data_IF_849062629069
#
_entry.id   IF_849062629069
#
_cell.length_a   1.000
_cell.length_b   1.000
_cell.length_c   1.000
_cell.angle_alpha   90.00
_cell.angle_beta   90.00
_cell.angle_gamma   90.00
#
_symmetry.space_group_name_H-M   'P 1'
#
loop_
_entity.id
_entity.type
_entity.pdbx_description
1 polymer ?
#
# COMPACT_ATOMS: atom_id res chain seq x y z
N UNK A 1 14.13 13.45 -25.89
CA UNK A 1 13.71 11.74 -25.54
C UNK A 1 12.33 11.76 -24.91
N UNK A 2 11.26 11.33 -26.21
CA UNK A 2 9.86 11.20 -26.09
C UNK A 2 9.60 10.45 -24.78
N UNK A 3 8.47 11.21 -24.37
CA UNK A 3 7.96 10.93 -22.73
C UNK A 3 7.44 9.29 -22.77
N UNK A 4 8.09 8.41 -23.21
CA UNK A 4 7.54 6.91 -23.30
C UNK A 4 7.56 6.74 -21.88
N UNK A 5 6.24 5.76 -21.58
CA UNK A 5 6.10 5.43 -20.38
C UNK A 5 5.94 3.83 -20.37
N UNK A 6 6.14 3.54 -21.17
CA UNK A 6 6.49 2.17 -21.97
C UNK A 6 6.77 1.34 -23.17
N UNK A 7 7.46 0.46 -23.16
CA UNK A 7 7.93 -0.11 -24.53
C UNK A 7 6.70 -1.77 -24.42
N UNK A 8 6.22 -2.39 -25.76
CA UNK A 8 5.50 -3.23 -26.26
C UNK A 8 6.47 -4.48 -26.13
N UNK A 9 7.81 -4.64 -26.55
CA UNK A 9 8.90 -5.19 -26.40
C UNK A 9 9.90 -4.64 -25.76
N UNK A 10 10.61 -6.18 -25.14
CA UNK A 10 11.67 -5.40 -24.23
C UNK A 10 13.03 -5.28 -25.78
N UNK A 11 13.30 -4.15 -25.35
CA UNK A 11 14.41 -3.78 -26.19
C UNK A 11 15.75 -4.44 -26.19
N UNK A 12 16.51 -4.29 -27.44
CA UNK A 12 17.71 -5.17 -27.31
C UNK A 12 18.43 -4.32 -26.44
N UNK A 13 19.53 -5.03 -25.68
CA UNK A 13 20.86 -4.59 -24.47
C UNK A 13 19.80 -4.54 -23.34
N UNK A 14 18.78 -5.22 -23.50
CA UNK A 14 18.53 -5.12 -21.82
C UNK A 14 18.54 -6.23 -21.32
N UNK A 15 18.78 -6.54 -20.04
CA UNK A 15 19.25 -7.90 -18.90
C UNK A 15 18.41 -7.68 -18.24
N UNK A 16 17.98 -9.03 -17.75
CA UNK A 16 17.19 -9.44 -16.29
C UNK A 16 17.79 -9.10 -15.26
N UNK A 17 17.55 -7.57 -14.46
CA UNK A 17 18.14 -7.66 -12.85
C UNK A 17 18.30 -8.40 -11.90
N UNK A 18 16.83 -8.39 -11.67
CA UNK A 18 16.15 -9.11 -10.84
C UNK A 18 14.66 -9.83 -11.10
N UNK A 19 13.98 -10.54 -10.44
CA UNK A 19 13.11 -11.38 -10.49
C UNK A 19 12.47 -11.30 -9.03
N UNK A 20 10.42 -11.08 -8.81
CA UNK A 20 10.61 -11.79 -7.87
C UNK A 20 8.99 -12.00 -7.20
N UNK A 21 8.70 -13.22 -6.92
CA UNK A 21 7.47 -14.08 -7.10
C UNK A 21 6.81 -13.81 -5.96
N UNK A 22 5.55 -12.88 -5.47
CA UNK A 22 5.12 -12.75 -4.65
C UNK A 22 3.86 -14.06 -4.31
N UNK A 23 4.08 -14.99 -4.71
CA UNK A 23 3.46 -16.51 -4.19
C UNK A 23 4.46 -17.37 -3.73
N UNK A 24 5.65 -17.12 -3.37
CA UNK A 24 6.48 -17.76 -2.77
C UNK A 24 6.38 -17.45 -1.23
N UNK A 25 6.54 -19.01 -0.69
CA UNK A 25 6.01 -18.52 0.40
C UNK A 25 6.74 -17.62 1.64
N UNK A 26 7.44 -18.25 1.38
CA UNK A 26 9.17 -17.19 2.14
C UNK A 26 8.86 -15.94 1.88
N UNK A 27 8.56 -15.15 1.01
CA UNK A 27 8.09 -13.46 0.76
C UNK A 27 6.88 -13.22 1.17
N UNK A 28 6.04 -14.15 0.70
CA UNK A 28 4.74 -14.35 2.03
C UNK A 28 4.35 -13.93 3.19
N UNK A 29 5.72 -15.04 3.62
CA UNK A 29 5.67 -15.09 5.26
C UNK A 29 6.35 -13.31 6.05
N UNK A 30 7.03 -13.27 5.43
CA UNK A 30 8.27 -12.22 5.54
C UNK A 30 7.51 -10.86 5.08
N UNK A 31 6.62 -10.58 4.20
CA UNK A 31 5.91 -9.48 3.84
C UNK A 31 4.61 -9.43 4.94
N UNK A 32 3.90 -10.65 4.97
CA UNK A 32 3.13 -10.31 5.97
C UNK A 32 3.13 -10.70 7.61
N UNK A 33 4.21 -10.73 7.85
CA UNK A 33 5.36 -10.59 9.20
C UNK A 33 5.37 -9.33 9.23
N UNK A 34 5.79 -8.71 8.54
CA UNK A 34 5.84 -7.22 8.37
C UNK A 34 4.60 -6.05 8.32
N UNK A 35 3.59 -6.68 8.10
CA UNK A 35 2.43 -6.28 7.83
C UNK A 35 1.77 -6.14 9.09
N UNK A 36 1.73 -7.48 10.03
CA UNK A 36 1.56 -7.57 11.20
C UNK A 36 1.58 -6.67 12.16
N UNK A 37 3.17 -6.65 12.32
CA UNK A 37 4.03 -5.88 13.38
C UNK A 37 3.47 -4.32 13.46
N UNK A 38 3.26 -3.80 11.69
CA UNK A 38 2.80 -2.35 11.49
C UNK A 38 1.48 -2.57 11.89
N UNK A 39 0.85 -3.33 11.66
CA UNK A 39 -0.63 -3.04 12.20
C UNK A 39 -0.59 -2.89 13.75
N UNK A 40 -0.29 -3.59 14.30
CA UNK A 40 -0.03 -4.15 15.85
C UNK A 40 0.70 -2.45 16.18
N UNK A 41 1.88 -1.58 16.04
CA UNK A 41 2.35 -0.63 16.07
C UNK A 41 1.18 0.59 16.02
N UNK A 42 0.23 0.69 14.64
CA UNK A 42 -0.38 1.73 14.79
C UNK A 42 -1.20 1.42 15.54
N UNK A 43 -1.73 0.29 16.26
CA UNK A 43 -3.11 -0.07 16.91
C UNK A 43 -2.29 0.87 17.90
N UNK A 44 -1.30 0.25 18.24
CA UNK A 44 -0.89 0.73 20.11
C UNK A 44 -0.70 1.95 20.01
N UNK A 45 -0.53 2.66 18.80
CA UNK A 45 -0.38 4.27 18.95
C UNK A 45 -1.71 5.20 18.89
N UNK A 46 -2.82 4.60 17.98
CA UNK A 46 -3.55 4.96 18.13
C UNK A 46 -4.42 4.82 19.67
N UNK A 47 -4.46 3.83 20.06
CA UNK A 47 -5.11 3.40 21.40
C UNK A 47 -4.12 4.10 22.19
N UNK A 48 -3.16 4.55 22.25
CA UNK A 48 -2.66 5.53 23.01
C UNK A 48 -2.81 6.97 22.84
N UNK A 49 -3.16 7.59 21.74
CA UNK A 49 -3.50 8.73 21.32
C UNK A 49 -4.79 9.07 21.66
N UNK A 50 -5.73 8.19 21.63
CA UNK A 50 -7.76 7.79 22.44
C UNK A 50 -7.26 8.43 23.41
N UNK A 51 -6.27 7.38 24.46
CA UNK A 51 -6.08 7.64 26.06
C UNK A 51 -5.60 9.00 26.62
N UNK A 52 -4.95 9.46 25.93
CA UNK A 52 -4.16 10.84 26.19
C UNK A 52 -5.06 11.97 25.52
N UNK A 53 -6.29 11.71 24.64
CA UNK A 53 -7.03 13.13 24.68
C UNK A 53 -8.25 12.45 25.39
N UNK A 54 -8.84 12.02 25.83
CA UNK A 54 -10.16 11.31 26.81
C UNK A 54 -10.05 10.79 28.24
N UNK A 55 -8.65 10.54 28.35
CA UNK A 55 -8.31 9.86 29.67
C UNK A 55 -8.23 8.14 29.83
N UNK A 56 -9.21 8.27 31.14
CA UNK A 56 -9.83 6.86 31.27
C UNK A 56 -11.41 6.41 31.43
N UNK A 57 -11.40 7.82 31.17
CA UNK A 57 -13.77 7.96 31.34
C UNK A 57 -13.84 7.33 29.97
N UNK A 58 -13.34 7.18 28.91
CA UNK A 58 -13.21 5.99 27.48
C UNK A 58 -13.53 5.23 27.94
N UNK A 59 -12.58 4.43 28.87
CA UNK A 59 -12.85 3.13 28.85
C UNK A 59 -13.35 2.57 30.27
N UNK A 60 -13.97 3.87 30.78
CA UNK A 60 -14.69 3.06 32.10
C UNK A 60 -16.04 2.95 31.79
N UNK A 61 -16.70 3.79 30.47
CA UNK A 61 -17.87 3.66 30.07
C UNK A 61 -18.18 2.43 29.03
N UNK A 62 -19.49 1.74 29.51
CA UNK A 62 -19.86 0.88 29.05
C UNK A 62 -20.16 0.75 27.49
N UNK A 63 -20.77 2.24 27.82
CA UNK A 63 -21.41 2.43 25.43
C UNK A 63 -20.51 2.70 24.98
N UNK A 64 -19.21 3.36 25.78
CA UNK A 64 -17.88 3.84 24.50
C UNK A 64 -17.60 2.28 24.92
N UNK A 65 -17.51 1.69 25.43
CA UNK A 65 -16.31 0.44 25.10
C UNK A 65 -17.03 -0.41 24.22
N UNK A 66 -18.69 -0.56 24.26
CA UNK A 66 -19.32 -1.78 22.94
C UNK A 66 -18.80 -0.44 21.77
N UNK A 67 -18.70 0.43 21.60
CA UNK A 67 -18.71 0.95 20.35
C UNK A 67 -17.35 1.41 19.57
N UNK A 68 -15.75 1.15 20.62
CA UNK A 68 -14.88 0.52 19.90
C UNK A 68 -14.90 -0.57 19.49
N UNK A 69 -15.49 -2.00 20.35
CA UNK A 69 -15.29 -2.79 20.03
C UNK A 69 -16.17 -3.35 18.80
N UNK A 70 -16.99 -2.63 18.50
CA UNK A 70 -17.86 -2.54 17.08
C UNK A 70 -17.35 -2.03 16.04
N UNK A 71 -16.81 -0.97 16.27
CA UNK A 71 -15.74 -0.37 15.26
C UNK A 71 -14.77 -1.38 15.00
N UNK A 72 -14.15 -1.50 16.00
CA UNK A 72 -13.10 -2.98 15.28
C UNK A 72 -13.27 -4.01 14.43
N UNK A 73 -14.56 -4.84 14.66
CA UNK A 73 -15.08 -5.83 14.22
C UNK A 73 -15.13 -4.51 12.67
N UNK A 74 -16.31 -3.86 12.52
CA UNK A 74 -17.06 -3.31 11.06
C UNK A 74 -15.62 -2.88 10.57
N UNK A 75 -14.23 -2.40 11.20
CA UNK A 75 -12.98 -2.57 10.43
C UNK A 75 -12.39 -3.44 9.73
N UNK A 76 -12.43 -3.97 10.49
CA UNK A 76 -11.79 -5.78 9.57
C UNK A 76 -13.08 -6.54 8.68
N UNK A 77 -14.28 -6.24 8.97
CA UNK A 77 -15.08 -6.44 7.61
C UNK A 77 -14.66 -5.31 6.54
N UNK A 78 -14.65 -4.08 6.82
CA UNK A 78 -13.94 -3.32 5.44
C UNK A 78 -13.05 -3.49 4.90
N UNK A 79 -11.48 -3.68 5.84
CA UNK A 79 -10.83 -4.04 5.18
C UNK A 79 -10.71 -5.15 4.18
N UNK A 80 -11.80 -5.75 4.04
CA UNK A 80 -11.62 -6.83 2.76
C UNK A 80 -12.28 -5.93 1.42
N UNK A 81 -13.27 -4.66 1.91
CA UNK A 81 -13.24 -3.97 0.44
C UNK A 81 -11.98 -3.48 0.09
N UNK A 82 -11.50 -2.83 1.46
CA UNK A 82 -10.42 -2.08 1.14
C UNK A 82 -9.27 -2.92 0.26
N UNK A 83 -9.40 -3.56 0.75
CA UNK A 83 -8.27 -4.89 -0.53
C UNK A 83 -8.12 -4.58 -2.13
N UNK A 84 -9.57 -4.74 -2.16
CA UNK A 84 -10.06 -4.50 -3.34
C UNK A 84 -9.79 -3.70 -4.19
N UNK A 85 -10.32 -2.44 -3.39
CA UNK A 85 -9.71 -0.99 -3.62
C UNK A 85 -8.68 -0.31 -4.27
N UNK A 86 -7.67 -0.94 -2.88
CA UNK A 86 -6.29 -0.74 -3.06
C UNK A 86 -6.03 -1.40 -4.51
N UNK A 87 -5.80 -2.79 -5.23
CA UNK A 87 -5.73 -2.58 -6.47
C UNK A 87 -6.45 -1.82 -7.51
N UNK A 88 -7.58 -1.80 -7.31
CA UNK A 88 -8.03 -0.50 -7.94
C UNK A 88 -8.00 0.79 -8.14
N UNK A 89 -6.67 0.93 -7.36
CA UNK A 89 -6.03 2.59 -7.63
C UNK A 89 -4.38 2.23 -8.22
N UNK A 90 -3.81 0.64 -7.77
CA UNK A 90 -2.82 -0.04 -8.32
C UNK A 90 -3.16 0.25 -10.19
N UNK A 91 -4.27 -0.14 -10.48
CA UNK A 91 -5.12 -0.20 -11.62
C UNK A 91 -5.59 0.99 -12.49
N UNK A 92 -5.89 2.39 -11.56
CA UNK A 92 -6.20 3.17 -12.30
C UNK A 92 -4.82 3.97 -12.88
N UNK A 93 -3.53 4.27 -11.53
CA UNK A 93 -2.64 4.47 -12.02
C UNK A 93 -1.60 3.99 -13.32
N UNK A 94 -2.04 2.58 -13.38
CA UNK A 94 -1.27 1.94 -14.41
C UNK A 94 -2.07 2.16 -16.08
N UNK A 95 -3.02 2.54 -15.63
CA UNK A 95 -4.36 2.51 -16.64
C UNK A 95 -4.64 4.37 -17.06
N UNK A 96 -4.33 4.73 -16.46
CA UNK A 96 -3.74 6.60 -16.41
C UNK A 96 -2.28 6.31 -17.54
N UNK A 97 -1.47 5.68 -17.47
CA UNK A 97 0.22 6.24 -17.71
C UNK A 97 0.14 5.18 -18.80
N UNK A 98 0.00 4.18 -19.29
CA UNK A 98 0.18 2.95 -19.63
C UNK A 98 -1.33 3.33 -20.82
N UNK A 99 -2.43 3.27 -20.74
CA UNK A 99 -3.63 2.96 -21.59
C UNK A 99 -3.92 1.21 -22.02
N UNK A 100 -2.77 0.36 -21.23
CA UNK A 100 -3.05 -1.19 -21.48
C UNK A 100 -4.06 -1.66 -20.62
N UNK A 101 -4.01 -3.06 -21.28
CA UNK A 101 -5.04 -4.08 -20.24
C UNK A 101 -4.33 -4.20 -18.90
N UNK A 102 -5.42 -4.16 -18.50
CA UNK A 102 -5.11 -4.52 -16.67
C UNK A 102 -5.56 -6.19 -16.54
N UNK A 103 -4.70 -6.85 -15.46
CA UNK A 103 -4.60 -7.72 -14.70
C UNK A 103 -5.23 -8.05 -12.84
N UNK A 104 -6.33 -8.26 -13.07
CA UNK A 104 -6.40 -8.14 -11.54
C UNK A 104 -6.53 -9.98 -11.36
N UNK A 105 -5.98 -10.11 -9.56
CA UNK A 105 -6.16 -11.62 -9.11
C UNK A 105 -5.66 -11.46 -7.49
N UNK A 106 -6.03 -12.27 -7.14
CA UNK A 106 -5.86 -13.02 -5.61
C UNK A 106 -4.88 -14.78 -5.30
N UNK A 107 -3.98 -14.37 -5.06
CA UNK A 107 -2.93 -15.55 -3.91
C UNK A 107 -3.79 -15.52 -2.59
N UNK A 108 -2.79 -16.96 -2.22
CA UNK A 108 -3.37 -16.89 -0.65
C UNK A 108 -2.44 -16.10 0.17
N UNK A 109 -1.53 -15.63 -0.22
CA UNK A 109 -0.51 -14.19 0.30
C UNK A 109 -0.28 -13.06 -0.29
N UNK A 110 -1.82 -12.32 -1.24
CA UNK A 110 -1.56 -11.45 -1.74
C UNK A 110 -2.85 -11.16 -2.84
N UNK A 111 -3.60 -9.87 -2.93
CA UNK A 111 -4.05 -9.77 -4.14
C UNK A 111 -2.93 -8.98 -4.77
N UNK A 112 -3.29 -8.34 -6.23
CA UNK A 112 -2.31 -7.72 -6.96
C UNK A 112 -3.50 -7.65 -8.37
N UNK A 113 -2.94 -6.38 -8.60
CA UNK A 113 -3.19 -5.74 -10.26
C UNK A 113 -1.73 -5.29 -11.27
N UNK A 114 -1.62 -5.76 -12.39
CA UNK A 114 -0.10 -5.85 -13.10
C UNK A 114 -0.76 -5.26 -14.38
N UNK A 115 0.29 -5.26 -15.50
CA UNK A 115 0.38 -4.78 -16.89
C UNK A 115 1.20 -5.90 -17.79
N UNK A 116 0.59 -7.18 -17.74
CA UNK A 116 1.64 -8.19 -18.19
C UNK A 116 2.19 -8.18 -19.37
N UNK A 117 1.14 -7.40 -20.33
CA UNK A 117 1.98 -7.46 -21.85
C UNK A 117 2.99 -6.07 -22.30
N UNK A 118 3.27 -5.47 -21.20
CA UNK A 118 4.39 -4.31 -21.55
C UNK A 118 5.20 -4.56 -20.55
N UNK A 119 6.24 -3.80 -20.73
CA UNK A 119 7.43 -3.12 -19.99
C UNK A 119 7.37 -1.94 -19.65
N UNK A 120 7.14 -1.12 -18.43
CA UNK A 120 6.59 -0.18 -18.24
C UNK A 120 8.42 0.85 -17.37
N UNK A 121 8.29 1.53 -17.91
CA UNK A 121 9.57 2.49 -17.69
C UNK A 121 9.61 3.09 -15.58
N UNK A 122 10.28 3.20 -15.44
CA UNK A 122 10.55 3.53 -13.78
C UNK A 122 9.72 4.37 -13.16
N UNK A 123 9.45 5.35 -13.69
CA UNK A 123 9.30 6.74 -12.84
C UNK A 123 7.45 6.15 -13.28
N UNK A 124 6.64 6.01 -14.46
CA UNK A 124 5.27 5.07 -14.17
C UNK A 124 5.28 3.81 -13.63
N UNK A 125 6.03 3.21 -13.62
CA UNK A 125 5.78 2.34 -12.40
C UNK A 125 6.13 2.55 -11.06
N UNK A 126 6.85 3.26 -10.74
CA UNK A 126 6.78 3.71 -9.08
C UNK A 126 5.84 4.73 -8.52
N UNK A 127 4.91 5.18 -9.88
CA UNK A 127 3.91 5.99 -9.65
C UNK A 127 2.58 5.02 -9.42
N UNK A 128 2.59 4.21 -10.20
CA UNK A 128 1.28 3.14 -9.72
C UNK A 128 1.63 2.47 -8.13
N UNK A 129 2.70 1.94 -7.99
CA UNK A 129 2.98 1.50 -6.88
C UNK A 129 2.88 2.24 -5.63
N UNK A 130 3.29 3.34 -5.94
CA UNK A 130 3.07 4.62 -4.97
C UNK A 130 1.79 4.93 -4.70
N UNK A 131 0.71 4.92 -5.53
CA UNK A 131 -0.26 5.52 -5.52
C UNK A 131 -1.20 5.02 -4.86
N UNK A 132 -1.54 3.84 -4.11
CA UNK A 132 -2.75 3.35 -3.02
C UNK A 132 -1.90 3.33 -1.72
N UNK A 133 -0.87 3.87 -1.88
CA UNK A 133 -0.18 4.32 -0.05
C UNK A 133 -0.19 5.52 -0.01
N UNK A 134 -0.13 6.75 -0.75
CA UNK A 134 -0.35 8.11 -1.14
C UNK A 134 -1.62 8.04 -1.05
N UNK A 135 -2.95 7.68 -1.40
CA UNK A 135 -4.02 7.65 -1.56
C UNK A 135 -4.68 7.57 -0.28
N UNK A 136 -4.61 5.94 0.02
CA UNK A 136 -5.52 5.84 1.41
C UNK A 136 -4.61 6.01 2.60
N UNK A 137 -3.48 6.51 2.49
CA UNK A 137 -2.67 7.16 3.66
C UNK A 137 -3.27 8.34 4.04
N UNK A 138 -3.33 9.12 3.20
CA UNK A 138 -3.80 10.53 2.93
C UNK A 138 -5.49 10.52 3.58
N UNK A 139 -6.01 9.60 3.30
CA UNK A 139 -7.68 9.75 3.54
C UNK A 139 -7.78 9.00 5.02
N UNK A 140 -6.67 8.06 5.41
CA UNK A 140 -7.43 7.59 6.68
C UNK A 140 -6.82 7.94 7.44
N UNK A 141 -5.36 8.65 7.56
CA UNK A 141 -4.85 10.13 8.43
C UNK A 141 -5.84 10.88 8.59
N UNK A 142 -6.41 11.31 7.47
CA UNK A 142 -7.44 12.58 7.92
C UNK A 142 -8.70 12.36 8.52
N UNK A 143 -9.41 11.22 8.09
CA UNK A 143 -9.95 10.45 8.91
C UNK A 143 -9.61 10.49 10.86
N UNK A 144 -8.35 9.67 10.72
CA UNK A 144 -8.46 9.44 12.37
C UNK A 144 -8.01 10.60 13.06
N UNK A 145 -7.71 12.24 12.42
CA UNK A 145 -7.35 13.03 12.97
C UNK A 145 -8.45 13.80 12.96
N UNK A 146 -9.80 13.63 12.14
CA UNK A 146 -10.94 14.56 12.51
C UNK A 146 -11.89 13.31 13.43
N UNK A 147 -12.06 12.18 13.34
CA UNK A 147 -12.26 11.54 14.78
C UNK A 147 -11.74 11.75 15.85
N UNK A 148 -10.40 12.31 16.22
CA UNK A 148 -9.82 12.29 17.79
C UNK A 148 -10.15 13.70 17.88
N UNK A 149 -10.08 14.58 16.88
CA UNK A 149 -10.55 15.87 17.04
C UNK A 149 -11.57 16.24 17.48
N UNK A 150 -12.89 15.74 17.37
CA UNK A 150 -14.52 15.70 17.37
C UNK A 150 -14.67 15.21 18.90
N UNK A 151 -13.77 13.35 19.39
CA UNK A 151 -13.71 13.02 20.71
C UNK A 151 -13.23 13.94 21.76
N UNK A 152 -11.59 14.60 21.80
CA UNK A 152 -12.04 15.61 22.17
C UNK A 152 -12.27 16.91 22.89
N UNK A 153 -13.64 17.56 21.87
CA UNK A 153 -13.74 18.57 21.81
C UNK A 153 -15.63 18.08 22.50
N UNK A 154 -16.02 17.01 22.01
CA UNK A 154 -17.48 17.04 22.43
C UNK A 154 -17.75 16.39 23.73
N UNK A 155 -19.13 17.43 24.23
CA UNK A 155 -19.60 16.93 25.62
C UNK A 155 -20.92 15.83 25.16
N UNK A 156 -20.88 15.60 24.06
CA UNK A 156 -22.17 14.81 23.60
C UNK A 156 -21.90 13.61 23.63
N UNK A 157 -22.30 12.36 24.36
CA UNK A 157 -21.96 10.96 24.59
C UNK A 157 -22.63 9.94 23.37
N UNK A 158 -23.38 10.45 22.76
CA UNK A 158 -23.87 9.74 21.72
C UNK A 158 -23.17 10.22 20.68
N UNK A 159 -22.40 11.60 19.87
CA UNK A 159 -21.39 11.90 19.36
C UNK A 159 -19.82 10.87 19.69
N UNK A 160 -19.52 11.15 21.04
CA UNK A 160 -18.28 10.42 21.75
C UNK A 160 -18.62 8.81 21.00
N UNK A 161 -19.74 8.07 21.27
CA UNK A 161 -19.42 6.94 20.54
C UNK A 161 -19.98 6.94 19.51
N UNK A 162 -20.16 7.56 18.64
CA UNK A 162 -20.24 7.14 16.94
C UNK A 162 -18.72 7.58 16.56
N UNK A 163 -17.96 8.40 16.94
CA UNK A 163 -16.51 8.75 16.48
C UNK A 163 -15.81 7.80 17.20
N UNK A 164 -15.97 7.23 17.95
CA UNK A 164 -15.37 6.34 19.30
C UNK A 164 -14.93 5.08 18.17
N UNK A 165 -16.30 4.61 17.54
CA UNK A 165 -16.47 3.56 16.71
C UNK A 165 -16.27 4.10 15.18
N UNK A 166 -16.33 4.95 14.72
CA UNK A 166 -14.89 5.51 13.08
C UNK A 166 -13.77 5.14 13.96
N UNK A 167 -12.95 6.03 15.01
CA UNK A 167 -12.17 5.84 15.21
C UNK A 167 -11.28 4.90 15.38
N UNK A 168 -11.90 3.93 15.32
CA UNK A 168 -11.09 2.27 16.00
C UNK A 168 -11.25 1.54 14.52
N UNK A 169 -12.27 1.55 13.99
CA UNK A 169 -12.51 1.30 12.56
C UNK A 169 -11.75 2.02 11.19
N UNK A 170 -11.17 3.41 11.42
CA UNK A 170 -10.23 3.33 10.56
C UNK A 170 -8.71 2.97 11.31
N UNK A 171 -8.68 3.08 12.55
CA UNK A 171 -7.34 2.15 13.10
C UNK A 171 -7.02 0.85 12.23
N UNK A 172 -8.13 0.42 12.10
CA UNK A 172 -7.89 -0.87 11.42
C UNK A 172 -7.66 -0.73 10.10
N UNK A 173 -8.18 0.09 9.52
CA UNK A 173 -7.99 0.02 8.18
C UNK A 173 -6.55 0.66 7.63
N UNK A 174 -6.29 1.68 8.69
CA UNK A 174 -4.80 2.49 8.91
C UNK A 174 -3.74 1.37 8.88
N UNK A 175 -4.22 0.25 9.80
CA UNK A 175 -2.83 -0.73 10.21
C UNK A 175 -3.11 -1.68 9.33
N UNK A 176 -4.22 -2.35 8.72
CA UNK A 176 -3.99 -2.92 7.42
C UNK A 176 -3.34 -2.23 6.11
N UNK A 177 -3.65 -1.00 5.91
CA UNK A 177 -3.04 -0.09 4.74
C UNK A 177 -1.63 -0.08 4.86
N UNK A 178 -1.05 0.46 5.92
CA UNK A 178 0.49 0.83 6.05
C UNK A 178 1.32 -1.09 5.81
N UNK A 179 0.75 -1.70 6.85
CA UNK A 179 1.35 -3.01 6.32
C UNK A 179 0.98 -3.52 5.48
N UNK A 180 -0.12 -3.61 4.59
CA UNK A 180 -0.58 -3.96 3.48
C UNK A 180 0.42 -3.43 2.15
N UNK A 181 0.80 -2.12 2.82
CA UNK A 181 2.03 -1.60 1.54
C UNK A 181 3.16 -1.97 1.51
N UNK A 182 3.47 -3.08 2.06
CA UNK A 182 5.16 -3.92 2.58
C UNK A 182 5.75 -4.19 1.38
N UNK A 183 5.01 -4.56 0.42
CA UNK A 183 5.23 -5.12 -0.63
C UNK A 183 5.77 -3.88 -1.85
N UNK A 184 4.56 -3.32 -1.33
CA UNK A 184 4.68 -1.88 -2.57
C UNK A 184 6.35 -0.91 -2.23
N UNK A 185 6.06 -1.11 -1.04
CA UNK A 185 6.86 -0.32 -0.05
C UNK A 185 8.89 -0.92 -0.63
N UNK A 186 8.68 -2.48 -0.74
CA UNK A 186 9.91 -2.69 -0.79
C UNK A 186 9.96 -2.32 -2.44
N UNK A 187 9.35 -3.08 -3.13
CA UNK A 187 9.44 -2.66 -4.51
C UNK A 187 9.80 -1.02 -5.49
N UNK A 188 8.98 -0.48 -4.23
CA UNK A 188 9.51 1.19 -4.74
C UNK A 188 10.66 1.26 -4.12
N UNK A 189 11.09 0.71 -2.81
CA UNK A 189 12.77 1.01 -2.51
C UNK A 189 13.61 0.43 -3.11
N UNK A 190 13.34 -0.55 -4.15
CA UNK A 190 14.33 -1.19 -5.22
C UNK A 190 14.48 -0.28 -6.26
N UNK A 191 12.82 0.51 -7.02
CA UNK A 191 13.03 1.54 -7.67
C UNK A 191 14.39 2.44 -7.37
N UNK A 192 14.06 3.04 -6.21
CA UNK A 192 14.39 4.56 -6.12
C UNK A 192 16.17 4.38 -5.53
N UNK A 193 16.57 2.96 -5.07
CA UNK A 193 17.55 2.13 -4.99
C UNK A 193 18.61 1.84 -5.69
N UNK A 194 18.06 0.63 -6.02
CA UNK A 194 18.97 -0.18 -6.81
C UNK A 194 18.98 0.04 -8.18
N UNK A 195 17.95 0.31 -8.70
CA UNK A 195 17.20 0.40 -10.34
C UNK A 195 16.89 1.85 -10.59
N UNK A 196 17.85 2.70 -10.12
CA UNK A 196 17.46 4.40 -9.95
C UNK A 196 17.77 5.22 -11.61
N UNK A 197 18.45 4.14 -12.31
CA UNK A 197 18.15 4.69 -13.81
C UNK A 197 16.88 4.89 -14.60
N UNK A 198 16.54 5.54 -14.69
CA UNK A 198 14.98 5.94 -15.30
C UNK A 198 14.80 5.18 -16.81
N UNK A 199 15.77 4.42 -17.35
CA UNK A 199 15.99 3.54 -18.08
C UNK A 199 15.38 2.14 -17.71
N UNK A 200 15.41 1.89 -16.56
CA UNK A 200 15.15 0.90 -16.23
C UNK A 200 13.97 0.46 -16.24
N UNK A 201 13.12 -0.62 -16.84
CA UNK A 201 12.35 -1.52 -17.12
C UNK A 201 11.80 -2.22 -16.27
N UNK A 202 10.42 -2.28 -16.10
CA UNK A 202 9.21 -3.35 -14.99
C UNK A 202 8.85 -3.94 -15.98
N UNK A 203 8.55 -5.34 -15.99
CA UNK A 203 7.19 -6.06 -16.31
C UNK A 203 6.99 -6.53 -15.23
N UNK A 204 5.55 -5.97 -14.91
CA UNK A 204 4.37 -6.44 -13.65
C UNK A 204 3.31 -7.36 -13.97
N UNK A 205 3.69 -8.51 -14.18
CA UNK A 205 2.55 -9.33 -14.52
C UNK A 205 0.96 -9.64 -13.00
N UNK A 206 1.86 -8.78 -12.25
CA UNK A 206 0.45 -8.94 -11.24
C UNK A 206 1.52 -9.55 -9.80
N UNK A 207 0.96 -10.68 -9.71
CA UNK A 207 2.18 -11.63 -8.86
C UNK A 207 3.66 -11.59 -8.77
N UNK A 208 3.83 -11.74 -10.32
CA UNK A 208 5.22 -11.54 -10.76
C UNK A 208 5.73 -10.43 -11.05
N UNK A 209 6.90 -9.81 -10.38
CA UNK A 209 7.68 -8.50 -10.99
C UNK A 209 9.13 -8.88 -11.45
N UNK A 210 9.32 -8.35 -13.00
CA UNK A 210 10.65 -8.72 -13.06
C UNK A 210 11.16 -7.54 -13.93
N UNK A 211 12.42 -7.30 -13.12
CA UNK A 211 13.23 -5.67 -13.48
C UNK A 211 14.41 -5.35 -14.42
N UNK A 212 14.35 -5.03 -15.35
CA UNK A 212 15.48 -5.07 -16.63
C UNK A 212 16.37 -4.06 -16.55
N UNK A 213 17.07 -3.89 -16.50
CA UNK A 213 18.36 -2.99 -16.97
C UNK A 213 19.16 -2.59 -18.45
N UNK A 214 19.72 -1.83 -18.69
CA UNK A 214 20.89 -1.43 -19.80
C UNK A 214 21.48 -2.46 -19.65
N UNK A 215 21.87 -3.75 -20.14
CA UNK A 215 23.40 -3.56 -20.24
C UNK A 215 24.87 -2.59 -20.31
N UNK A 216 25.21 -2.73 -19.98
CA UNK A 216 26.26 -1.47 -19.79
C UNK A 216 27.30 -1.86 -20.73
N UNK A 217 27.44 -1.14 -21.74
CA UNK A 217 28.31 -1.38 -22.89
C UNK A 217 29.96 -1.35 -22.10
N UNK A 218 30.33 -2.31 -21.74
CA UNK A 218 32.06 -2.15 -21.54
C UNK A 218 32.59 -1.60 -22.04
N UNK A 219 33.42 -0.25 -21.03
CA UNK A 219 34.63 0.11 -22.54
C UNK A 219 35.57 0.00 -22.38
N UNK A 220 35.51 -1.08 -23.46
CA UNK A 220 36.40 -1.95 -24.16
C UNK A 220 36.74 -1.66 -25.58
N UNK A 221 37.73 -0.94 -25.53
CA UNK A 221 38.40 -0.23 -27.08
C UNK A 221 38.40 1.13 -27.02
N UNK A 222 39.52 1.49 -25.39
CA UNK A 222 40.51 2.33 -25.69
C UNK A 222 41.51 1.76 -24.99
N UNK A 223 42.69 1.02 -25.94
CA UNK A 223 43.90 0.39 -25.29
C UNK A 223 44.47 0.76 -27.26
#
# INVERSE_FOLDING_TARGET
>A
MENRNFERKLPEGYELAKYIDARKPMFGLVMNGIALLVLLAIAVINFALLAAVTGEGVFSNYSTVKSLGFGGVFGTILSFVYIALHELVHGYAYKKKTGEKLTFGMSWSCAYCGVPDIYVYRKPALFAVLAPFVFFGVLFLGLTVVSLAVIAFTGNLAVLNVFCFVYVAVTVLQGMHVGGCSGDLYVALLLCRRFADDRTLVRDTGPEQFFYIPVKEDEEYML
#
